data_IF_397532234555
#
_entry.id   IF_397532234555
#
_cell.length_a   1.000
_cell.length_b   1.000
_cell.length_c   1.000
_cell.angle_alpha   90.00
_cell.angle_beta   90.00
_cell.angle_gamma   90.00
#
_symmetry.space_group_name_H-M   'P 1'
#
loop_
_entity.id
_entity.type
_entity.pdbx_description
1 polymer ?
#
# COMPACT_ATOMS: atom_id res chain seq x y z
N UNK A 1 -12.34 6.98 2.80
CA UNK A 1 -11.13 6.58 3.22
C UNK A 1 -9.81 7.85 3.63
N UNK A 2 -9.16 7.44 4.45
CA UNK A 2 -8.06 8.46 5.04
C UNK A 2 -6.73 8.52 4.22
N UNK A 3 -6.61 9.54 3.80
CA UNK A 3 -5.23 9.74 3.55
C UNK A 3 -4.72 10.91 4.24
N UNK A 4 -3.14 10.73 4.80
CA UNK A 4 -2.16 11.63 4.83
C UNK A 4 -2.13 12.53 3.84
N UNK A 5 -2.52 12.53 2.71
CA UNK A 5 -1.53 13.56 1.67
C UNK A 5 -3.11 14.22 0.87
N UNK A 6 -2.85 15.28 0.34
CA UNK A 6 -3.72 16.21 -0.34
C UNK A 6 -3.56 16.44 -1.96
N UNK A 7 -3.32 15.46 -2.46
CA UNK A 7 -2.29 15.96 -3.94
C UNK A 7 -3.78 16.06 -4.79
N UNK A 8 -3.44 17.21 -5.59
CA UNK A 8 -4.12 18.19 -6.47
C UNK A 8 -4.83 17.42 -7.70
N UNK A 9 -4.21 16.26 -8.20
CA UNK A 9 -4.65 15.37 -8.98
C UNK A 9 -5.32 14.41 -8.56
N UNK A 10 -5.60 14.10 -6.87
CA UNK A 10 -5.99 12.93 -6.71
C UNK A 10 -8.01 12.95 -6.73
N UNK A 11 -8.36 12.05 -7.10
CA UNK A 11 -9.44 11.60 -7.78
C UNK A 11 -10.47 11.74 -6.97
N UNK A 12 -9.57 11.20 -5.31
CA UNK A 12 -10.74 11.14 -4.26
C UNK A 12 -11.57 12.14 -3.94
N UNK A 13 -12.75 12.37 -3.91
CA UNK A 13 -13.50 13.25 -3.56
C UNK A 13 -13.59 13.55 -2.29
N UNK A 14 -13.77 12.45 -1.37
CA UNK A 14 -13.74 12.70 0.20
C UNK A 14 -12.84 11.65 0.58
N UNK A 15 -12.25 12.33 1.63
CA UNK A 15 -10.52 11.55 2.20
C UNK A 15 -11.13 11.44 3.94
N UNK A 16 -12.25 11.51 4.47
CA UNK A 16 -12.72 11.19 5.85
C UNK A 16 -13.37 10.27 5.66
N UNK A 17 -13.33 9.02 6.32
CA UNK A 17 -14.23 8.02 6.91
C UNK A 17 -13.53 7.40 8.54
N UNK A 18 -14.76 7.71 8.75
CA UNK A 18 -15.11 7.39 10.09
C UNK A 18 -15.67 5.87 10.37
N UNK A 19 -16.12 4.86 9.37
CA UNK A 19 -16.41 3.69 9.43
C UNK A 19 -15.47 3.10 8.66
N UNK A 20 -14.63 2.55 9.21
CA UNK A 20 -13.76 1.49 8.51
C UNK A 20 -13.86 0.18 8.96
N UNK A 21 -14.08 -0.77 8.56
CA UNK A 21 -13.86 -2.36 8.80
C UNK A 21 -12.87 -3.11 9.30
N UNK A 22 -12.36 -4.03 10.08
CA UNK A 22 -11.62 -4.61 10.28
C UNK A 22 -10.80 -5.63 9.34
N UNK A 23 -9.64 -6.12 9.88
CA UNK A 23 -9.39 -7.21 8.47
C UNK A 23 -10.03 -8.70 8.41
N UNK A 24 -10.69 -9.16 9.37
CA UNK A 24 -11.19 -10.29 9.31
C UNK A 24 -12.64 -9.79 8.57
N UNK A 25 -13.21 -8.74 8.37
CA UNK A 25 -14.19 -8.17 7.79
C UNK A 25 -14.65 -8.58 6.36
N UNK A 26 -12.64 -8.59 6.09
CA UNK A 26 -12.63 -8.64 4.32
C UNK A 26 -12.29 -9.80 4.21
N UNK A 27 -12.02 -10.62 5.23
CA UNK A 27 -11.85 -12.45 4.77
C UNK A 27 -12.50 -12.77 3.79
N UNK A 28 -13.86 -12.47 4.07
CA UNK A 28 -15.52 -13.63 4.17
C UNK A 28 -15.22 -13.02 2.07
N UNK A 29 -14.86 -11.56 2.16
CA UNK A 29 -14.53 -11.37 0.60
C UNK A 29 -13.95 -11.61 -0.14
N UNK A 30 -12.29 -11.80 -0.10
CA UNK A 30 -11.25 -12.15 0.13
C UNK A 30 -11.47 -13.18 -0.54
N UNK A 31 -12.00 -14.31 0.25
CA UNK A 31 -12.02 -16.31 -0.06
C UNK A 31 -13.24 -16.08 -1.04
N UNK A 32 -14.26 -15.42 -0.90
CA UNK A 32 -14.93 -15.87 -1.82
C UNK A 32 -14.58 -15.27 -3.34
N UNK A 33 -13.76 -14.45 -3.51
CA UNK A 33 -13.19 -14.05 -4.56
C UNK A 33 -12.33 -14.64 -5.46
N UNK A 34 -11.31 -15.53 -4.45
CA UNK A 34 -10.38 -16.66 -4.52
C UNK A 34 -11.20 -17.93 -4.95
N UNK A 35 -11.90 -17.88 -4.53
CA UNK A 35 -12.72 -19.45 -5.05
C UNK A 35 -13.64 -19.22 -6.00
N UNK A 36 -13.97 -17.77 -6.32
CA UNK A 36 -14.43 -17.62 -7.90
C UNK A 36 -13.10 -17.14 -9.08
N UNK A 37 -11.53 -17.48 -8.57
CA UNK A 37 -10.75 -17.84 -9.64
C UNK A 37 -10.17 -16.28 -10.15
N UNK A 38 -10.08 -15.26 -8.67
CA UNK A 38 -9.77 -13.86 -9.07
C UNK A 38 -8.76 -13.80 -9.42
N UNK A 39 -7.72 -13.22 -10.32
CA UNK A 39 -6.51 -13.20 -10.99
C UNK A 39 -5.52 -12.55 -9.74
N UNK A 40 -6.01 -10.96 -9.27
CA UNK A 40 -5.12 -10.61 -8.39
C UNK A 40 -6.20 -9.29 -7.56
N UNK A 41 -5.70 -9.27 -6.48
CA UNK A 41 -6.18 -8.22 -5.95
C UNK A 41 -5.21 -6.80 -5.75
N UNK A 42 -5.92 -5.28 -5.84
CA UNK A 42 -5.22 -4.25 -5.31
C UNK A 42 -5.74 -3.30 -4.70
N UNK A 43 -4.89 -3.53 -3.38
CA UNK A 43 -5.17 -2.79 -2.30
C UNK A 43 -4.31 -0.69 -2.66
N UNK A 44 -5.80 -0.05 -2.66
CA UNK A 44 -5.73 1.08 -2.42
C UNK A 44 -6.79 1.92 -1.70
N UNK A 45 -6.67 3.13 -1.92
CA UNK A 45 -8.10 3.88 -1.26
C UNK A 45 -7.01 4.55 0.00
N UNK A 46 -7.59 5.72 0.29
CA UNK A 46 -6.77 7.19 0.73
C UNK A 46 -5.42 6.81 0.96
N UNK A 47 -4.75 6.65 1.76
CA UNK A 47 -3.31 5.77 2.19
C UNK A 47 -3.42 4.76 2.88
N UNK A 48 -3.07 3.31 2.16
CA UNK A 48 -3.26 2.03 2.65
C UNK A 48 -2.57 1.62 3.82
N UNK A 49 -1.46 2.34 3.83
CA UNK A 49 -0.36 2.28 5.03
C UNK A 49 -0.97 2.83 6.20
N UNK A 50 -1.82 4.00 6.21
CA UNK A 50 -2.45 4.38 7.34
C UNK A 50 -4.20 3.40 8.15
N UNK A 51 -4.42 2.44 6.69
CA UNK A 51 -5.42 1.56 7.38
C UNK A 51 -5.06 0.87 8.70
N UNK A 52 -5.31 1.24 9.50
CA UNK A 52 -5.10 0.86 11.40
C UNK A 52 -4.96 -0.94 10.48
N UNK A 53 -5.66 -1.47 10.20
CA UNK A 53 -5.57 -2.77 10.31
C UNK A 53 -4.38 -3.63 9.07
N UNK A 54 -3.98 -2.40 8.27
CA UNK A 54 -3.45 -3.14 7.56
C UNK A 54 -2.10 -4.51 7.58
N UNK A 55 -1.95 -4.56 8.92
CA UNK A 55 -0.76 -5.43 9.14
C UNK A 55 -1.18 -7.14 8.97
N UNK A 56 -3.24 -6.96 9.49
CA UNK A 56 -3.16 -8.35 9.58
C UNK A 56 -4.27 -8.47 8.24
N UNK A 57 -4.96 -7.30 7.31
CA UNK A 57 -4.99 -7.59 5.79
C UNK A 57 -3.81 -7.87 5.32
N UNK A 58 -3.14 -7.40 4.93
CA UNK A 58 -1.75 -8.56 4.47
C UNK A 58 -1.30 -9.64 4.76
N UNK A 59 -1.22 -10.30 6.08
CA UNK A 59 -1.22 -11.53 6.37
C UNK A 59 -1.96 -12.34 5.76
N UNK A 60 -3.55 -11.37 6.05
CA UNK A 60 -4.70 -12.62 5.07
C UNK A 60 -4.89 -12.37 3.77
N UNK A 61 -4.28 -11.49 3.23
CA UNK A 61 -4.01 -11.72 1.63
C UNK A 61 -2.73 -12.67 1.38
N UNK A 62 -1.78 -12.60 1.83
CA UNK A 62 -1.05 -13.64 1.99
C UNK A 62 -0.94 -14.64 1.78
N UNK A 63 -1.77 -15.52 2.92
CA UNK A 63 -2.00 -16.37 2.79
C UNK A 63 -2.78 -17.21 1.93
N UNK A 64 -3.61 -16.58 1.51
CA UNK A 64 -4.71 -16.65 0.02
C UNK A 64 -3.66 -16.66 -1.28
N UNK A 65 -2.24 -16.87 -1.17
CA UNK A 65 -1.20 -16.96 -2.08
C UNK A 65 -1.98 -16.50 -3.79
N UNK A 66 -2.74 -15.03 -3.77
CA UNK A 66 -2.99 -14.19 -5.13
C UNK A 66 -2.62 -13.22 -5.04
N UNK A 67 -1.68 -13.50 -6.43
CA UNK A 67 -1.28 -12.06 -6.69
C UNK A 67 -1.80 -10.45 -6.48
N UNK A 68 -1.09 -9.96 -5.62
CA UNK A 68 -2.12 -8.56 -4.57
C UNK A 68 -0.68 -7.27 -5.04
N UNK A 69 -0.87 -6.22 -5.46
CA UNK A 69 -0.40 -5.20 -5.21
C UNK A 69 -1.43 -3.79 -4.26
N UNK A 70 0.24 -3.87 -3.46
CA UNK A 70 -0.62 -2.12 -2.35
C UNK A 70 0.27 -1.05 -2.89
N UNK A 71 -0.53 -0.09 -3.04
CA UNK A 71 -0.50 1.02 -3.77
C UNK A 71 0.15 1.90 -2.31
N UNK A 72 1.12 2.89 -2.69
CA UNK A 72 1.79 3.78 -1.28
C UNK A 72 2.04 5.15 -1.44
N UNK A 73 1.77 6.13 -0.80
CA UNK A 73 2.69 7.34 -1.56
C UNK A 73 3.74 7.22 -0.27
N UNK A 74 4.49 6.36 0.63
CA UNK A 74 5.21 6.16 1.16
C UNK A 74 5.88 6.45 1.87
N UNK A 75 5.38 7.84 2.59
CA UNK A 75 5.64 8.62 3.68
C UNK A 75 5.72 8.10 5.31
N UNK A 76 4.83 7.46 5.62
CA UNK A 76 4.42 6.96 6.35
C UNK A 76 4.12 5.78 6.61
N UNK A 77 4.87 4.17 6.49
CA UNK A 77 5.30 3.06 6.47
C UNK A 77 5.62 2.02 7.55
N UNK A 78 4.91 1.72 8.51
CA UNK A 78 5.56 1.03 9.17
C UNK A 78 6.68 0.01 9.03
N UNK A 79 7.33 -0.52 10.19
CA UNK A 79 8.65 -1.38 9.78
C UNK A 79 7.84 -2.71 9.53
N UNK A 80 6.95 -3.39 10.12
CA UNK A 80 6.05 -4.56 10.19
C UNK A 80 5.61 -4.84 8.61
N UNK A 81 4.91 -3.34 8.73
CA UNK A 81 4.12 -3.49 6.79
C UNK A 81 5.32 -3.34 5.95
N UNK A 82 6.43 -3.09 6.01
CA UNK A 82 7.89 -3.21 5.09
C UNK A 82 8.33 -4.56 5.12
N UNK A 83 8.22 -4.92 6.72
CA UNK A 83 8.48 -6.91 6.57
C UNK A 83 8.06 -7.84 5.87
N UNK A 84 6.54 -7.42 5.66
CA UNK A 84 5.43 -8.35 5.89
C UNK A 84 5.39 -8.52 4.15
N UNK A 85 5.75 -7.14 3.15
CA UNK A 85 5.48 -6.98 1.92
C UNK A 85 7.54 -7.86 1.47
N UNK A 86 8.05 -7.53 2.12
CA UNK A 86 9.66 -8.53 1.95
C UNK A 86 9.64 -9.41 1.97
N UNK A 87 8.81 -10.02 2.75
CA UNK A 87 8.38 -11.50 3.04
C UNK A 87 7.54 -12.55 1.98
N UNK A 88 6.96 -11.83 1.60
CA UNK A 88 5.78 -12.31 0.60
C UNK A 88 6.55 -12.35 -0.68
N UNK A 89 5.41 -13.73 -1.26
CA UNK A 89 6.26 -14.01 -2.56
C UNK A 89 5.05 -13.35 -3.60
N UNK A 90 3.68 -12.87 -3.12
CA UNK A 90 2.22 -12.77 -3.98
C UNK A 90 2.22 -11.28 -3.46
N UNK A 91 2.52 -10.45 -2.54
CA UNK A 91 2.24 -8.94 -2.54
C UNK A 91 3.58 -8.14 -2.99
N UNK A 92 3.49 -7.29 -4.12
CA UNK A 92 4.22 -6.25 -4.43
C UNK A 92 3.82 -4.77 -4.12
N UNK A 93 4.73 -4.47 -3.96
CA UNK A 93 4.27 -2.65 -3.61
C UNK A 93 4.64 -1.85 -4.66
N UNK A 94 3.91 -1.14 -4.77
CA UNK A 94 3.42 0.48 -5.99
C UNK A 94 3.93 1.61 -5.44
N UNK A 95 4.96 2.11 -5.41
CA UNK A 95 5.04 3.90 -4.98
C UNK A 95 4.54 4.58 -5.79
N UNK A 96 3.73 5.59 -5.35
CA UNK A 96 3.55 6.72 -6.00
C UNK A 96 4.66 8.02 -5.99
N UNK A 97 5.11 8.42 -7.05
CA UNK A 97 6.03 9.16 -7.17
C UNK A 97 5.95 10.09 -8.87
N UNK A 98 5.55 10.86 -8.82
CA UNK A 98 5.21 11.66 -9.71
C UNK A 98 6.22 11.84 -10.70
N UNK A 99 7.45 12.84 -9.87
CA UNK A 99 8.41 13.13 -10.04
C UNK A 99 9.73 12.69 -9.73
N UNK A 100 11.18 12.78 -10.09
CA UNK A 100 12.41 12.78 -9.79
C UNK A 100 12.88 14.43 -9.33
N UNK A 101 12.30 15.27 -10.26
CA UNK A 101 12.23 16.55 -9.49
C UNK A 101 11.79 16.69 -8.14
N UNK A 102 12.10 17.37 -6.93
CA UNK A 102 11.40 17.42 -6.03
C UNK A 102 10.95 18.81 -5.72
N UNK A 103 10.76 19.72 -6.73
CA UNK A 103 9.98 20.80 -6.66
C UNK A 103 8.61 20.53 -7.28
N UNK A 104 8.46 19.63 -8.17
CA UNK A 104 7.55 19.12 -9.07
C UNK A 104 6.70 18.27 -8.59
N UNK A 105 7.38 17.10 -7.60
CA UNK A 105 6.57 16.51 -6.94
C UNK A 105 5.89 16.78 -5.63
N UNK A 106 6.80 17.86 -4.78
CA UNK A 106 6.17 18.72 -4.07
C UNK A 106 4.44 19.68 -4.47
N UNK A 107 5.20 20.35 -5.63
CA UNK A 107 3.64 20.68 -6.26
C UNK A 107 2.49 20.00 -6.79
N UNK A 108 2.48 18.67 -7.06
CA UNK A 108 1.65 17.42 -7.57
C UNK A 108 1.52 17.08 -6.09
N UNK A 109 2.18 16.44 -5.00
CA UNK A 109 1.40 15.43 -4.37
C UNK A 109 1.87 16.19 -2.82
N UNK A 110 2.27 17.65 -2.67
CA UNK A 110 2.96 18.27 -1.40
C UNK A 110 3.97 17.75 -0.43
N UNK A 111 4.80 16.33 -1.03
CA UNK A 111 6.31 16.13 -0.64
C UNK A 111 7.24 15.63 -1.40
N UNK A 112 8.37 15.53 -0.95
CA UNK A 112 9.36 15.72 -2.32
C UNK A 112 9.85 14.20 -2.52
N UNK A 113 10.61 13.96 -3.31
CA UNK A 113 10.66 12.86 -4.15
C UNK A 113 11.53 11.69 -3.18
N UNK A 114 12.97 12.38 -2.37
CA UNK A 114 13.65 12.20 -1.70
C UNK A 114 12.87 10.85 -1.11
N UNK A 115 12.19 10.28 -0.30
CA UNK A 115 11.53 9.44 0.70
C UNK A 115 10.60 8.34 -0.48
N UNK A 116 10.22 8.45 -1.09
CA UNK A 116 9.84 7.57 -2.11
C UNK A 116 11.07 7.02 -2.87
N UNK A 117 11.93 7.16 -2.85
CA UNK A 117 13.32 7.08 -3.70
C UNK A 117 14.23 6.10 -2.76
N UNK A 118 14.16 6.85 -1.22
CA UNK A 118 14.92 6.10 -0.01
C UNK A 118 13.52 5.23 0.31
N UNK A 119 12.49 4.41 0.08
CA UNK A 119 11.70 3.62 0.14
C UNK A 119 12.20 2.33 -0.53
N UNK A 120 12.16 2.85 -1.78
CA UNK A 120 12.48 2.28 -3.10
C UNK A 120 14.23 1.45 -2.44
N UNK A 121 14.87 2.12 -2.47
CA UNK A 121 16.11 1.60 -2.06
C UNK A 121 16.17 0.66 -0.81
N UNK A 122 14.75 0.78 0.52
CA UNK A 122 14.92 0.06 1.35
C UNK A 122 14.29 -1.27 1.26
N UNK A 123 13.65 -1.44 0.00
CA UNK A 123 12.45 -2.52 -0.14
C UNK A 123 13.84 -3.43 -1.23
N UNK A 124 14.78 -2.92 -2.08
CA UNK A 124 15.47 -3.43 -2.51
C UNK A 124 16.69 -4.28 -1.76
N UNK A 125 17.28 -3.54 -0.52
CA UNK A 125 18.15 -3.91 0.53
C UNK A 125 17.49 -4.81 1.34
N UNK A 126 16.28 -4.83 1.14
CA UNK A 126 15.68 -6.02 2.36
C UNK A 126 15.02 -7.13 1.71
N UNK A 127 14.83 -6.97 0.11
CA UNK A 127 14.75 -8.65 -0.57
C UNK A 127 15.51 -9.26 -0.85
N UNK A 128 17.04 -8.68 -1.04
CA UNK A 128 18.48 -9.17 -1.02
C UNK A 128 18.69 -9.76 0.15
N UNK A 129 18.50 -9.57 1.42
CA UNK A 129 18.70 -10.47 2.73
C UNK A 129 17.65 -11.25 3.12
N UNK A 130 16.95 -11.90 2.02
CA UNK A 130 15.61 -12.87 2.09
C UNK A 130 15.79 -13.85 1.34
N UNK A 131 16.60 -13.33 0.23
CA UNK A 131 17.49 -14.60 -0.79
C UNK A 131 18.65 -15.43 -0.42
#
# INVERSE_FOLDING_TARGET
MYCNLHCGFCFLANREDENVHLADDWKKVLSQAKENGILSFSILGGEPTKYKDIDNLLKIIDSLKVVTTITTNGQEIKKSTIDIICQSDYITPVISLESIDDFKNFELMGTRSKRGIELIKLFHERKRKSD
#
